data_IF_028585974579
#
_entry.id   IF_028585974579
#
_cell.length_a   1.000
_cell.length_b   1.000
_cell.length_c   1.000
_cell.angle_alpha   90.00
_cell.angle_beta   90.00
_cell.angle_gamma   90.00
#
_symmetry.space_group_name_H-M   'P 1'
#
loop_
_entity.id
_entity.type
_entity.pdbx_description
1 polymer ?
#
# COMPACT_ATOMS: atom_id res chain seq x y z
N UNK A 1 48.92 15.20 14.02
CA UNK A 1 48.40 14.42 12.83
C UNK A 1 47.95 13.31 13.38
N UNK A 2 46.27 13.25 13.64
CA UNK A 2 45.48 12.29 14.23
C UNK A 2 44.97 11.44 12.76
N UNK A 3 45.26 10.09 13.26
CA UNK A 3 44.71 9.01 12.75
C UNK A 3 43.22 8.45 12.53
N UNK A 4 42.26 9.25 12.19
CA UNK A 4 40.74 8.72 11.51
C UNK A 4 40.47 7.51 11.89
N UNK A 5 39.45 6.74 12.11
CA UNK A 5 38.81 5.62 11.95
C UNK A 5 38.89 4.37 10.83
N UNK A 6 39.57 3.60 10.98
CA UNK A 6 39.69 2.93 9.43
C UNK A 6 38.01 2.73 9.11
N UNK A 7 37.97 2.47 7.95
CA UNK A 7 36.03 2.30 7.09
C UNK A 7 36.16 0.56 7.47
N UNK A 8 34.66 0.42 7.59
CA UNK A 8 34.44 -0.84 8.00
C UNK A 8 33.85 -1.17 6.28
N UNK A 9 35.52 -1.88 5.70
CA UNK A 9 34.63 -2.52 4.12
C UNK A 9 34.27 -3.96 4.55
N UNK A 10 33.79 -4.55 5.17
CA UNK A 10 34.01 -6.11 5.66
C UNK A 10 32.60 -6.52 4.93
N UNK A 11 31.44 -5.36 4.68
CA UNK A 11 30.23 -6.10 3.82
C UNK A 11 29.90 -4.81 2.63
N UNK A 12 31.11 -6.03 1.49
CA UNK A 12 30.77 -4.91 0.05
C UNK A 12 29.31 -4.30 0.14
N UNK A 13 28.95 -3.28 -0.46
CA UNK A 13 27.77 -2.79 -0.72
C UNK A 13 26.88 -3.70 -1.91
N UNK A 14 26.57 -4.80 -1.81
CA UNK A 14 25.00 -5.72 -2.06
C UNK A 14 23.99 -5.31 -1.53
N UNK A 15 23.32 -3.94 -1.77
CA UNK A 15 21.94 -4.16 -1.13
C UNK A 15 20.81 -4.95 -1.49
N UNK A 16 20.78 -5.75 -0.27
CA UNK A 16 19.34 -6.65 -0.18
C UNK A 16 18.09 -6.19 -0.60
N UNK A 17 17.94 -6.22 -1.72
CA UNK A 17 16.35 -6.68 -1.63
C UNK A 17 16.61 -6.57 -3.40
N UNK A 18 16.09 -7.99 -4.22
CA UNK A 18 14.77 -7.63 -5.08
C UNK A 18 14.89 -9.26 -5.64
N UNK A 19 13.75 -10.16 -5.23
CA UNK A 19 13.51 -11.08 -6.22
C UNK A 19 12.63 -10.94 -7.86
N UNK A 20 13.07 -10.26 -8.81
CA UNK A 20 12.53 -9.84 -9.47
C UNK A 20 13.02 -11.08 -10.90
N UNK A 21 12.66 -12.02 -10.54
CA UNK A 21 12.62 -13.52 -11.12
C UNK A 21 11.93 -13.66 -12.49
N UNK A 22 11.81 -12.66 -13.17
CA UNK A 22 10.85 -13.06 -14.68
C UNK A 22 11.39 -14.44 -15.17
N UNK A 23 10.63 -15.26 -15.03
CA UNK A 23 11.02 -16.59 -16.04
C UNK A 23 10.43 -16.44 -17.42
N UNK A 24 11.39 -16.15 -18.26
CA UNK A 24 11.18 -16.21 -19.42
C UNK A 24 12.59 -17.12 -19.85
N UNK A 25 12.41 -18.45 -19.93
CA UNK A 25 12.83 -19.44 -20.51
C UNK A 25 12.60 -20.12 -22.12
N UNK A 26 13.97 -19.37 -22.76
CA UNK A 26 13.83 -20.28 -23.59
C UNK A 26 15.96 -19.97 -24.77
N UNK A 27 16.24 -20.68 -24.40
CA UNK A 27 17.33 -21.97 -25.60
C UNK A 27 18.49 -20.98 -25.94
N UNK A 28 19.46 -21.47 -26.14
CA UNK A 28 20.39 -22.57 -26.79
C UNK A 28 21.68 -23.53 -26.17
N UNK A 29 21.93 -24.51 -26.91
CA UNK A 29 23.22 -24.64 -26.56
C UNK A 29 24.38 -24.62 -28.11
N UNK A 30 25.13 -24.60 -26.85
CA UNK A 30 27.12 -24.58 -27.99
C UNK A 30 28.09 -24.19 -26.86
N UNK A 31 29.00 -25.09 -27.10
CA UNK A 31 30.08 -25.25 -25.80
C UNK A 31 31.01 -24.46 -26.17
N UNK A 32 32.17 -24.97 -25.05
CA UNK A 32 32.78 -22.95 -24.58
C UNK A 32 34.31 -22.96 -25.55
N UNK A 33 34.63 -21.89 -25.86
CA UNK A 33 36.03 -21.20 -25.90
C UNK A 33 36.73 -20.57 -24.86
N UNK A 34 37.23 -20.70 -23.59
CA UNK A 34 38.04 -19.65 -22.88
C UNK A 34 38.40 -20.43 -21.34
N UNK A 35 39.96 -19.92 -20.87
CA UNK A 35 40.12 -20.32 -19.70
C UNK A 35 39.51 -19.58 -18.45
N UNK A 36 38.02 -19.97 -18.50
CA UNK A 36 37.14 -19.24 -17.69
C UNK A 36 37.68 -20.67 -16.18
N UNK A 37 38.09 -20.51 -14.59
CA UNK A 37 37.87 -21.18 -13.60
C UNK A 37 36.57 -21.51 -13.63
N UNK A 38 36.52 -22.80 -13.78
CA UNK A 38 35.32 -23.66 -13.68
C UNK A 38 35.65 -23.80 -11.73
N UNK A 39 35.21 -23.02 -11.02
CA UNK A 39 35.23 -23.63 -9.55
C UNK A 39 34.34 -24.69 -9.17
N UNK A 40 35.23 -26.38 -9.26
CA UNK A 40 34.11 -27.62 -8.83
C UNK A 40 33.05 -26.90 -8.54
N UNK A 41 31.75 -27.08 -9.24
CA UNK A 41 30.43 -26.69 -8.53
C UNK A 41 30.29 -27.33 -7.29
N UNK A 42 30.43 -26.97 -6.29
CA UNK A 42 30.52 -27.60 -5.14
C UNK A 42 28.68 -28.50 -5.06
N UNK A 43 27.98 -27.76 -6.13
CA UNK A 43 26.67 -28.17 -5.92
C UNK A 43 27.18 -29.95 -7.21
N UNK A 44 27.80 -30.64 -7.15
CA UNK A 44 27.83 -32.13 -7.44
C UNK A 44 26.98 -32.76 -6.25
N UNK A 45 25.53 -32.53 -6.93
CA UNK A 45 24.23 -33.34 -6.34
C UNK A 45 24.48 -34.05 -5.49
N UNK A 46 24.58 -33.61 -3.93
CA UNK A 46 24.11 -34.15 -3.11
C UNK A 46 22.78 -33.78 -2.77
N UNK A 47 21.65 -34.95 -2.94
CA UNK A 47 20.19 -35.10 -2.69
C UNK A 47 20.13 -33.84 -1.55
N UNK A 48 21.13 -33.35 -0.12
CA UNK A 48 20.58 -32.55 -0.18
C UNK A 48 20.53 -30.91 0.11
N UNK A 49 20.59 -30.56 -1.32
CA UNK A 49 20.22 -29.11 -1.98
C UNK A 49 18.32 -29.08 -1.33
N UNK A 50 18.30 -28.15 -0.48
CA UNK A 50 16.61 -27.96 -0.29
C UNK A 50 16.65 -26.96 -0.79
N UNK A 51 14.81 -27.53 -1.22
CA UNK A 51 14.28 -26.71 -2.03
C UNK A 51 14.54 -25.04 -1.90
N UNK A 52 13.71 -24.41 -3.52
CA UNK A 52 13.88 -22.73 -3.42
C UNK A 52 13.15 -22.57 -2.36
N UNK A 53 11.97 -23.02 -1.74
CA UNK A 53 10.99 -22.53 -0.29
C UNK A 53 12.13 -22.61 0.51
N UNK A 54 13.44 -23.00 1.14
CA UNK A 54 14.04 -23.53 1.98
C UNK A 54 14.40 -21.67 2.10
N UNK A 55 15.13 -21.09 0.82
CA UNK A 55 15.46 -19.85 1.00
C UNK A 55 15.11 -18.95 0.56
N UNK A 56 13.79 -18.64 0.33
CA UNK A 56 12.48 -17.59 0.63
C UNK A 56 12.44 -17.37 1.78
N UNK A 57 13.00 -15.68 1.77
CA UNK A 57 12.93 -14.58 3.02
C UNK A 57 11.78 -14.60 2.87
N UNK A 58 10.81 -13.63 3.65
CA UNK A 58 9.68 -13.45 3.68
C UNK A 58 9.96 -11.54 3.59
N UNK A 59 9.45 -11.10 2.80
CA UNK A 59 9.54 -9.33 3.02
C UNK A 59 9.34 -8.73 4.14
N UNK A 60 10.64 -8.05 4.47
CA UNK A 60 10.29 -6.98 5.81
C UNK A 60 10.19 -5.46 5.42
N UNK A 61 9.83 -5.10 6.47
CA UNK A 61 9.58 -3.44 6.35
C UNK A 61 11.02 -2.47 6.34
N UNK A 62 12.11 -3.36 5.29
CA UNK A 62 13.42 -3.00 5.03
C UNK A 62 13.71 -2.50 6.69
N UNK A 63 14.50 -1.22 6.66
CA UNK A 63 15.47 -0.83 7.79
C UNK A 63 14.35 -0.74 9.34
N UNK A 64 13.03 -0.59 8.72
CA UNK A 64 11.95 -0.01 9.68
C UNK A 64 11.42 -0.69 10.88
N UNK A 65 11.23 -1.96 9.97
CA UNK A 65 10.62 -3.45 10.89
C UNK A 65 11.01 -4.81 10.29
N UNK A 66 11.07 -5.37 11.52
CA UNK A 66 11.52 -6.75 10.88
C UNK A 66 10.36 -7.81 11.61
N UNK A 67 9.87 -8.46 10.64
CA UNK A 67 8.38 -9.47 9.94
C UNK A 67 9.41 -10.68 10.84
N UNK A 68 8.35 -11.57 10.90
CA UNK A 68 9.08 -12.80 10.68
C UNK A 68 9.10 -13.51 9.62
N UNK A 69 10.30 -13.95 9.24
CA UNK A 69 11.18 -14.30 8.10
C UNK A 69 11.21 -15.65 8.40
N UNK A 70 10.58 -16.40 6.89
CA UNK A 70 10.76 -17.98 7.29
C UNK A 70 12.68 -17.72 6.61
N UNK A 71 13.16 -18.76 7.59
CA UNK A 71 14.51 -19.03 7.47
C UNK A 71 15.95 -18.36 8.38
N UNK A 72 17.10 -19.03 8.74
CA UNK A 72 16.70 -20.56 8.96
C UNK A 72 15.74 -20.84 10.41
N UNK A 73 15.07 -21.82 9.95
CA UNK A 73 14.16 -22.17 11.47
C UNK A 73 15.12 -22.97 12.35
N UNK A 74 16.10 -22.61 12.87
CA UNK A 74 16.75 -23.60 14.22
C UNK A 74 16.03 -23.47 15.54
N UNK A 75 14.97 -24.41 15.27
CA UNK A 75 14.03 -24.79 16.39
C UNK A 75 13.87 -23.44 17.26
N UNK A 76 12.72 -22.69 17.04
CA UNK A 76 12.04 -22.45 18.13
C UNK A 76 10.46 -22.96 18.40
N UNK A 77 10.09 -23.03 19.50
CA UNK A 77 9.01 -23.84 19.16
C UNK A 77 7.34 -23.21 18.45
N UNK A 78 7.68 -23.94 17.31
CA UNK A 78 5.72 -23.95 16.41
C UNK A 78 6.42 -24.89 15.01
N UNK A 79 5.29 -25.40 14.44
CA UNK A 79 5.22 -25.93 13.25
C UNK A 79 4.72 -24.30 12.19
N UNK A 80 5.74 -24.31 11.28
CA UNK A 80 5.67 -23.73 9.86
C UNK A 80 4.36 -24.54 8.84
N UNK A 81 3.73 -23.08 8.40
CA UNK A 81 2.59 -23.61 7.46
C UNK A 81 2.07 -22.66 6.52
N UNK A 82 1.78 -22.60 5.74
CA UNK A 82 1.23 -22.00 4.28
C UNK A 82 -0.09 -21.39 4.72
N UNK A 83 -0.38 -20.03 4.65
CA UNK A 83 -1.33 -19.55 4.60
C UNK A 83 -2.18 -19.67 3.29
N UNK A 84 -3.51 -19.16 2.73
CA UNK A 84 -4.14 -19.47 1.53
C UNK A 84 -3.54 -18.11 0.49
N UNK A 85 -2.59 -17.51 1.00
CA UNK A 85 -1.83 -16.59 0.18
C UNK A 85 -0.64 -17.12 -0.30
N UNK A 86 -0.57 -18.20 0.20
CA UNK A 86 1.11 -18.95 -0.09
C UNK A 86 2.18 -18.23 0.85
N UNK A 87 1.86 -17.68 1.82
CA UNK A 87 2.53 -17.29 2.47
C UNK A 87 3.32 -18.02 3.85
N UNK A 88 4.44 -18.28 4.09
CA UNK A 88 5.10 -19.45 5.70
C UNK A 88 4.47 -18.44 6.55
N UNK A 89 3.68 -18.62 7.78
CA UNK A 89 3.77 -18.29 9.12
C UNK A 89 4.00 -19.55 10.06
N UNK A 90 4.60 -18.68 10.97
CA UNK A 90 4.98 -19.75 12.61
C UNK A 90 3.78 -19.51 13.11
N UNK A 91 2.88 -20.80 13.62
CA UNK A 91 2.03 -20.50 15.04
C UNK A 91 3.00 -20.49 16.21
N UNK A 92 3.08 -19.60 16.97
CA UNK A 92 3.27 -19.54 18.14
C UNK A 92 2.66 -20.80 19.07
N UNK A 93 3.28 -21.92 19.64
CA UNK A 93 3.30 -22.89 20.20
C UNK A 93 3.65 -22.45 21.71
N UNK A 94 2.41 -22.23 22.29
CA UNK A 94 2.85 -21.88 24.06
C UNK A 94 2.94 -23.40 24.54
N UNK A 95 4.24 -22.98 25.02
CA UNK A 95 4.83 -23.99 26.17
C UNK A 95 3.70 -24.54 26.81
N UNK A 96 3.09 -25.67 26.98
CA UNK A 96 1.91 -26.12 28.18
C UNK A 96 2.69 -26.51 29.37
N UNK A 97 2.52 -25.22 30.49
CA UNK A 97 2.70 -25.18 31.61
C UNK A 97 1.77 -26.35 32.15
N UNK A 98 2.13 -27.08 32.72
CA UNK A 98 1.32 -28.26 33.57
C UNK A 98 1.02 -28.10 34.44
N UNK A 99 -0.32 -27.55 34.48
CA UNK A 99 -0.71 -26.45 35.62
C UNK A 99 -2.30 -26.20 36.26
N UNK A 100 -3.29 -26.63 37.00
CA UNK A 100 -4.32 -26.71 37.21
C UNK A 100 -5.22 -25.53 36.49
N UNK A 101 -4.54 -24.62 36.47
CA UNK A 101 -5.75 -23.81 35.59
C UNK A 101 -4.64 -22.40 34.52
N UNK A 102 -4.08 -23.32 33.17
CA UNK A 102 -3.65 -22.11 32.74
C UNK A 102 -4.75 -21.89 31.93
N UNK A 103 -4.84 -20.56 31.98
CA UNK A 103 -5.42 -19.47 31.54
C UNK A 103 -4.50 -18.94 30.02
N UNK A 104 -5.29 -19.22 28.88
CA UNK A 104 -4.34 -19.34 27.81
C UNK A 104 -4.37 -17.71 27.47
N UNK A 105 -2.88 -17.83 27.16
CA UNK A 105 -2.35 -16.20 27.07
C UNK A 105 -3.14 -15.39 26.23
N UNK A 106 -3.86 -15.63 25.48
CA UNK A 106 -4.96 -14.54 24.86
C UNK A 106 -5.84 -13.73 25.81
N UNK A 107 -5.62 -14.15 26.86
CA UNK A 107 -6.04 -13.85 28.43
C UNK A 107 -5.40 -12.61 28.91
N UNK A 108 -4.41 -12.34 28.79
CA UNK A 108 -3.45 -11.06 28.99
C UNK A 108 -2.69 -10.07 28.13
N UNK A 109 -2.98 -10.44 26.85
CA UNK A 109 -2.57 -9.92 26.15
C UNK A 109 -2.81 -10.74 24.20
N UNK A 110 -3.43 -10.05 23.62
CA UNK A 110 -4.11 -10.07 22.44
C UNK A 110 -2.34 -9.54 21.28
N UNK A 111 -1.32 -9.13 21.82
CA UNK A 111 -0.12 -8.56 21.25
C UNK A 111 0.52 -9.60 20.84
N UNK A 112 0.84 -10.69 22.07
CA UNK A 112 1.43 -11.89 22.34
C UNK A 112 1.19 -13.01 21.05
N UNK A 113 0.09 -12.96 20.78
CA UNK A 113 -0.32 -13.60 19.39
C UNK A 113 -0.09 -13.62 18.28
N UNK A 114 0.62 -12.39 17.89
CA UNK A 114 1.33 -11.63 17.04
C UNK A 114 2.66 -11.13 16.93
N UNK A 115 3.30 -12.34 17.81
CA UNK A 115 5.26 -12.48 17.98
C UNK A 115 5.49 -13.77 17.51
N UNK A 116 6.17 -13.81 16.84
CA UNK A 116 7.03 -15.91 16.76
C UNK A 116 7.98 -15.79 18.25
N UNK A 117 8.18 -16.71 18.17
CA UNK A 117 8.83 -17.55 19.50
C UNK A 117 10.31 -16.83 20.14
N UNK A 118 10.83 -15.85 17.94
CA UNK A 118 11.60 -15.12 18.51
C UNK A 118 11.50 -13.48 19.07
N UNK A 119 10.03 -13.46 18.98
CA UNK A 119 9.58 -12.14 19.57
C UNK A 119 9.25 -11.22 18.25
N UNK A 120 9.30 -11.67 16.88
CA UNK A 120 9.24 -10.70 15.80
C UNK A 120 7.68 -10.66 15.53
N UNK A 121 7.38 -9.79 14.89
CA UNK A 121 5.86 -9.53 14.64
C UNK A 121 5.43 -10.67 12.97
N UNK A 122 4.34 -10.97 13.27
CA UNK A 122 3.97 -11.75 12.26
C UNK A 122 3.62 -10.42 11.02
N UNK A 123 4.42 -11.29 9.83
CA UNK A 123 4.18 -10.11 8.68
C UNK A 123 2.56 -9.62 8.73
N UNK A 124 2.20 -8.57 8.37
CA UNK A 124 0.89 -8.17 8.15
C UNK A 124 0.29 -9.23 6.94
N UNK A 125 -1.06 -9.13 6.46
CA UNK A 125 -1.49 -9.23 5.47
C UNK A 125 -0.81 -8.67 3.90
N UNK A 126 -0.99 -8.96 3.05
CA UNK A 126 -0.79 -8.54 1.42
C UNK A 126 -1.03 -7.05 1.13
N UNK A 127 -2.53 -7.11 1.57
CA UNK A 127 -2.83 -5.71 1.66
C UNK A 127 -3.44 -4.83 2.94
N UNK A 128 -2.33 -5.56 3.86
CA UNK A 128 -2.60 -4.45 4.94
C UNK A 128 -2.11 -3.16 4.67
N UNK A 129 -2.42 -2.13 5.22
CA UNK A 129 -1.36 -0.86 5.32
C UNK A 129 -0.09 -1.25 5.89
N UNK A 130 -0.10 -2.03 6.82
CA UNK A 130 1.07 -2.18 7.78
C UNK A 130 2.27 -2.55 6.40
N UNK A 131 2.02 -3.02 5.66
CA UNK A 131 3.33 -3.65 4.53
C UNK A 131 4.00 -2.17 4.13
N UNK A 132 3.10 -1.30 4.42
CA UNK A 132 3.75 -0.18 3.39
C UNK A 132 4.39 0.59 4.20
N UNK A 133 5.40 0.40 5.08
CA UNK A 133 6.41 1.29 6.50
C UNK A 133 6.36 2.22 5.85
N UNK A 134 6.94 2.61 4.77
CA UNK A 134 7.36 4.21 4.21
C UNK A 134 6.58 5.38 3.50
N UNK A 135 5.30 4.28 3.86
CA UNK A 135 3.72 5.28 3.64
C UNK A 135 2.85 5.65 4.14
N UNK A 136 2.69 7.55 4.02
CA UNK A 136 1.71 7.74 4.87
C UNK A 136 0.27 7.91 4.36
N UNK A 137 -0.25 7.81 5.57
CA UNK A 137 -1.86 7.62 4.86
C UNK A 137 -2.08 9.36 5.03
N UNK A 138 -2.92 9.93 3.55
CA UNK A 138 -3.12 11.13 3.05
C UNK A 138 -4.22 11.47 3.04
N UNK A 139 -5.20 11.97 3.42
CA UNK A 139 -6.48 12.35 3.28
C UNK A 139 -6.56 13.83 2.62
N UNK A 140 -7.06 14.25 1.29
CA UNK A 140 -7.47 15.26 0.97
C UNK A 140 -8.98 15.31 0.88
N UNK A 141 -10.07 16.47 1.10
CA UNK A 141 -11.23 17.16 0.36
C UNK A 141 -11.16 18.28 -0.09
N UNK A 142 -12.32 18.22 -0.87
CA UNK A 142 -12.85 19.35 -1.53
C UNK A 142 -14.20 19.60 -1.01
N UNK A 143 -14.66 20.67 -1.99
CA UNK A 143 -16.63 21.24 -1.99
C UNK A 143 -16.79 21.05 -2.85
N UNK A 144 -17.92 20.62 -3.26
CA UNK A 144 -19.08 20.25 -4.15
C UNK A 144 -20.08 20.89 -3.86
N UNK A 145 -20.13 21.71 -5.07
CA UNK A 145 -21.46 23.10 -4.62
C UNK A 145 -22.79 23.16 -5.55
N UNK A 146 -23.73 23.39 -5.09
CA UNK A 146 -24.60 23.64 -6.41
C UNK A 146 -25.81 24.52 -6.25
N UNK A 147 -26.22 25.28 -6.15
CA UNK A 147 -27.46 26.79 -6.03
C UNK A 147 -28.98 26.67 -6.47
N UNK A 148 -29.06 25.95 -7.26
CA UNK A 148 -30.57 25.55 -7.91
C UNK A 148 -30.77 24.71 -8.22
N UNK A 149 -32.02 24.06 -7.91
CA UNK A 149 -32.92 22.96 -7.79
C UNK A 149 -32.25 22.05 -8.94
N UNK A 150 -32.26 20.42 -8.85
CA UNK A 150 -32.36 19.74 -10.13
C UNK A 150 -30.63 19.90 -10.34
N UNK A 151 -30.01 20.62 -9.86
CA UNK A 151 -28.42 21.32 -10.44
C UNK A 151 -27.45 20.44 -10.62
N UNK A 152 -26.62 19.96 -11.24
CA UNK A 152 -25.39 19.14 -10.88
C UNK A 152 -24.25 19.77 -10.75
N UNK A 153 -23.54 19.51 -9.61
CA UNK A 153 -22.33 19.73 -8.90
C UNK A 153 -21.47 19.08 -9.56
N UNK A 154 -20.00 19.87 -9.32
CA UNK A 154 -18.66 19.45 -10.28
C UNK A 154 -17.78 19.90 -9.52
N UNK A 155 -16.65 18.90 -9.45
CA UNK A 155 -15.27 19.12 -8.60
C UNK A 155 -14.23 18.97 -9.16
N UNK A 156 -13.30 19.50 -9.07
CA UNK A 156 -11.72 18.56 -9.03
C UNK A 156 -10.66 18.28 -8.24
N UNK A 157 -10.62 17.29 -7.82
CA UNK A 157 -9.78 16.69 -6.59
C UNK A 157 -8.84 16.10 -6.67
N UNK A 158 -7.33 16.99 -6.26
CA UNK A 158 -6.00 16.15 -6.75
C UNK A 158 -5.70 15.22 -5.24
N UNK A 159 -5.58 14.31 -5.62
CA UNK A 159 -5.06 13.14 -4.42
C UNK A 159 -3.81 12.87 -4.49
N UNK A 160 -3.09 12.93 -4.97
CA UNK A 160 -1.63 12.79 -4.40
C UNK A 160 -1.19 13.69 -6.03
N UNK A 161 0.70 14.26 -5.70
CA UNK A 161 1.31 14.97 -6.86
C UNK A 161 1.74 13.86 -7.20
N UNK A 162 1.45 13.40 -8.53
CA UNK A 162 1.72 12.06 -9.92
C UNK A 162 3.75 12.57 -10.21
N UNK A 163 4.33 13.77 -9.80
CA UNK A 163 5.45 14.20 -10.08
C UNK A 163 6.72 13.57 -9.11
N UNK A 164 6.23 13.38 -8.01
CA UNK A 164 6.73 13.12 -6.71
C UNK A 164 6.36 11.56 -5.56
N UNK A 165 5.47 11.69 -6.22
CA UNK A 165 4.86 10.32 -5.23
C UNK A 165 4.42 9.16 -6.07
N UNK A 166 3.34 8.08 -5.56
CA UNK A 166 3.42 6.80 -5.77
C UNK A 166 2.39 7.01 -4.67
N UNK A 167 1.36 6.14 -5.28
CA UNK A 167 -0.12 6.02 -4.67
C UNK A 167 -0.01 4.92 -4.28
N UNK A 168 -1.21 4.40 -3.53
CA UNK A 168 -2.00 2.97 -2.94
C UNK A 168 -2.93 3.19 -2.13
N UNK A 169 -3.80 1.91 -2.23
CA UNK A 169 -5.45 1.74 -1.22
C UNK A 169 -5.61 2.97 -1.57
N UNK A 170 -5.86 3.49 -2.76
CA UNK A 170 -7.23 4.95 -2.60
C UNK A 170 -8.08 4.50 -2.18
N UNK A 171 -8.59 5.21 -1.27
CA UNK A 171 -10.22 5.49 -1.15
C UNK A 171 -11.11 6.84 -1.07
N UNK A 172 -12.51 6.21 -1.96
CA UNK A 172 -12.64 7.66 -2.11
C UNK A 172 -14.46 7.48 -0.90
N UNK A 173 -14.64 8.04 -0.05
CA UNK A 173 -15.90 8.44 0.80
C UNK A 173 -16.63 10.17 0.20
N UNK A 174 -17.79 10.06 -0.17
CA UNK A 174 -18.40 11.34 -0.31
C UNK A 174 -19.59 11.58 0.74
N UNK A 175 -19.44 12.75 1.52
CA UNK A 175 -20.79 13.13 2.09
C UNK A 175 -21.47 14.19 2.41
N UNK A 176 -22.74 14.40 2.17
CA UNK A 176 -23.19 15.40 1.77
C UNK A 176 -23.99 15.86 3.43
N UNK A 177 -23.91 17.73 3.06
CA UNK A 177 -24.95 18.46 3.90
C UNK A 177 -26.54 18.29 3.91
N UNK A 178 -27.07 18.39 4.54
CA UNK A 178 -28.55 17.54 4.64
C UNK A 178 -29.06 19.02 4.36
N UNK A 179 -29.39 19.34 2.92
CA UNK A 179 -30.34 20.75 2.61
C UNK A 179 -31.95 20.50 2.97
N UNK A 180 -32.32 19.37 2.06
CA UNK A 180 -33.59 18.87 2.07
C UNK A 180 -33.55 17.44 1.49
N UNK A 181 -33.73 16.49 2.49
CA UNK A 181 -33.63 15.23 1.96
C UNK A 181 -34.57 14.37 3.20
N UNK A 182 -36.15 14.96 3.42
CA UNK A 182 -36.19 14.22 4.38
C UNK A 182 -37.36 13.28 4.07
N UNK A 183 -38.01 13.79 2.65
CA UNK A 183 -39.16 13.22 1.80
C UNK A 183 -40.37 13.58 1.94
N UNK A 184 -40.51 14.76 2.30
CA UNK A 184 -41.91 15.51 2.50
C UNK A 184 -42.55 15.81 1.41
N UNK A 185 -41.88 15.45 0.38
CA UNK A 185 -42.34 15.55 -0.98
C UNK A 185 -42.14 14.61 -1.97
N UNK A 186 -41.62 13.64 -1.03
CA UNK A 186 -41.32 12.13 -2.22
C UNK A 186 -40.07 12.77 -3.32
N UNK A 187 -39.54 12.19 -3.56
CA UNK A 187 -38.17 12.39 -4.19
C UNK A 187 -36.76 13.11 -4.07
N UNK A 188 -36.91 13.24 -3.13
CA UNK A 188 -35.39 14.32 -2.32
C UNK A 188 -34.49 14.11 -2.68
N UNK A 189 -33.73 13.45 -3.32
CA UNK A 189 -32.41 13.22 -2.98
C UNK A 189 -31.14 12.93 -4.16
N UNK A 190 -30.24 12.60 -3.95
CA UNK A 190 -28.83 12.51 -4.73
C UNK A 190 -29.46 11.52 -6.05
N UNK A 191 -29.79 11.93 -7.08
CA UNK A 191 -29.89 11.18 -8.17
C UNK A 191 -28.89 9.93 -8.79
N UNK A 192 -27.77 10.96 -8.75
CA UNK A 192 -26.33 10.42 -9.35
C UNK A 192 -25.22 10.19 -8.90
N UNK A 193 -23.99 9.88 -8.51
CA UNK A 193 -22.53 10.07 -8.35
C UNK A 193 -21.60 9.62 -9.11
N UNK A 194 -21.13 10.31 -10.40
CA UNK A 194 -19.62 9.71 -10.46
C UNK A 194 -18.72 10.24 -10.65
N UNK A 195 -17.43 9.88 -10.71
CA UNK A 195 -15.94 9.85 -10.28
C UNK A 195 -15.55 9.11 -11.86
N UNK A 196 -14.74 10.21 -12.40
CA UNK A 196 -14.41 9.90 -13.56
C UNK A 196 -15.12 9.63 -14.81
N UNK A 197 -16.38 10.50 -14.49
CA UNK A 197 -17.37 9.83 -15.81
C UNK A 197 -18.10 8.45 -15.64
N UNK A 198 -17.36 7.78 -14.53
CA UNK A 198 -18.42 6.43 -14.06
C UNK A 198 -19.34 6.62 -12.84
N UNK A 199 -20.34 6.01 -13.08
CA UNK A 199 -21.43 5.89 -12.70
C UNK A 199 -21.75 5.07 -11.23
N UNK A 200 -21.09 5.59 -9.58
CA UNK A 200 -21.00 5.26 -8.59
C UNK A 200 -21.53 4.66 -7.84
N UNK A 201 -22.47 5.75 -7.25
CA UNK A 201 -23.95 5.07 -7.01
C UNK A 201 -25.33 6.05 -7.18
N UNK A 202 -26.08 5.80 -7.54
CA UNK A 202 -27.26 6.49 -7.33
C UNK A 202 -28.42 6.44 -6.28
N UNK A 203 -29.29 7.00 -6.36
CA UNK A 203 -30.45 7.23 -5.41
C UNK A 203 -30.03 7.31 -3.52
N UNK A 204 -29.15 8.14 -3.71
CA UNK A 204 -28.88 8.43 -2.62
C UNK A 204 -29.70 9.47 -1.62
N UNK A 205 -30.26 8.26 0.04
CA UNK A 205 -31.30 9.46 0.00
C UNK A 205 -31.08 9.42 1.87
N UNK A 206 -30.43 10.60 2.03
CA UNK A 206 -30.31 10.88 3.93
C UNK A 206 -31.19 10.82 4.67
N UNK A 207 -32.42 10.76 4.42
CA UNK A 207 -33.84 10.72 5.51
C UNK A 207 -33.43 11.79 6.20
N UNK A 208 -33.04 13.39 6.33
CA UNK A 208 -32.89 14.13 6.98
C UNK A 208 -33.06 15.81 6.70
N UNK A 209 -33.72 16.01 7.54
CA UNK A 209 -34.33 17.79 7.11
C UNK A 209 -33.43 18.85 7.22
N UNK A 210 -32.59 19.44 6.18
CA UNK A 210 -31.58 20.11 6.44
C UNK A 210 -32.00 21.92 7.11
N UNK A 211 -33.49 22.12 7.08
CA UNK A 211 -33.72 23.16 7.90
C UNK A 211 -33.23 24.40 9.09
N UNK A 212 -33.10 22.99 9.89
CA UNK A 212 -32.68 23.21 11.23
C UNK A 212 -31.17 23.40 11.47
N UNK A 213 -29.96 24.26 11.79
CA UNK A 213 -28.52 24.34 11.79
C UNK A 213 -27.85 23.17 12.47
N UNK A 214 -28.98 22.23 13.87
CA UNK A 214 -28.54 21.58 14.55
C UNK A 214 -28.52 20.05 13.50
N UNK A 215 -29.09 20.09 12.78
CA UNK A 215 -29.19 19.06 11.57
C UNK A 215 -28.44 19.00 10.35
N UNK A 216 -27.96 20.39 9.85
CA UNK A 216 -26.91 20.63 8.78
C UNK A 216 -25.57 20.44 10.02
N UNK A 217 -25.07 20.09 11.02
CA UNK A 217 -24.17 19.63 10.65
C UNK A 217 -23.64 18.15 10.70
N UNK A 218 -24.30 17.44 11.21
CA UNK A 218 -23.79 15.94 10.82
C UNK A 218 -23.65 15.92 8.90
N UNK A 219 -22.59 15.04 8.75
CA UNK A 219 -22.21 15.04 7.10
C UNK A 219 -22.83 13.65 7.03
N UNK A 220 -23.91 13.88 6.04
CA UNK A 220 -24.25 11.93 5.65
C UNK A 220 -23.57 11.49 4.42
N UNK A 221 -23.02 10.21 4.65
CA UNK A 221 -21.92 9.78 3.79
C UNK A 221 -23.56 8.94 2.52
N UNK A 222 -23.01 9.31 1.43
CA UNK A 222 -23.41 8.77 0.11
C UNK A 222 -22.79 7.50 -0.51
N UNK A 223 -21.28 7.39 -0.26
CA UNK A 223 -20.13 6.76 -0.26
C UNK A 223 -19.31 6.85 0.46
N UNK A 224 -18.88 5.39 0.75
CA UNK A 224 -18.12 4.92 1.79
C UNK A 224 -16.83 4.31 1.41
N UNK A 225 -15.49 4.39 1.79
CA UNK A 225 -14.81 4.14 1.13
C UNK A 225 -14.37 2.80 -0.51
N UNK A 226 -14.91 3.87 -1.43
CA UNK A 226 -14.94 3.45 -2.85
C UNK A 226 -13.44 3.02 -3.10
N UNK A 227 -13.49 1.94 -2.94
CA UNK A 227 -11.81 1.46 -3.96
C UNK A 227 -11.37 2.31 -5.51
N UNK A 228 -10.37 3.31 -5.36
CA UNK A 228 -10.17 4.09 -6.81
C UNK A 228 -9.39 3.45 -7.03
N UNK A 229 -8.47 2.26 -7.16
CA UNK A 229 -7.59 1.19 -7.93
C UNK A 229 -7.92 1.23 -9.42
N UNK A 230 -8.96 1.53 -9.74
CA UNK A 230 -9.80 1.16 -11.46
C UNK A 230 -10.06 2.34 -12.06
N UNK A 231 -10.33 3.43 -10.68
CA UNK A 231 -10.87 4.90 -11.47
C UNK A 231 -10.02 6.13 -11.33
N UNK A 232 -8.49 5.93 -10.41
CA UNK A 232 -7.85 7.06 -10.65
C UNK A 232 -6.77 6.76 -11.51
N UNK A 233 -6.59 7.57 -12.19
CA UNK A 233 -5.92 7.44 -13.82
C UNK A 233 -4.07 8.25 -12.58
N UNK A 234 -2.98 8.14 -13.50
CA UNK A 234 -1.92 8.56 -13.10
C UNK A 234 -1.93 10.01 -12.95
N UNK A 235 -2.69 10.99 -13.35
CA UNK A 235 -2.82 12.40 -13.27
C UNK A 235 -3.16 12.57 -11.46
N UNK A 236 -3.35 11.75 -10.76
CA UNK A 236 -4.11 11.63 -9.52
C UNK A 236 -5.01 12.73 -9.46
N UNK A 237 -5.93 13.29 -10.29
CA UNK A 237 -7.41 14.15 -10.39
C UNK A 237 -8.32 13.17 -10.55
N UNK A 238 -9.46 13.28 -9.53
CA UNK A 238 -10.71 12.87 -9.48
C UNK A 238 -11.80 14.01 -9.55
N UNK A 239 -12.50 13.72 -11.42
CA UNK A 239 -13.77 14.71 -11.43
C UNK A 239 -14.85 14.22 -10.83
N UNK A 240 -15.10 14.62 -9.78
CA UNK A 240 -16.43 14.27 -8.57
C UNK A 240 -17.49 14.82 -9.57
N UNK A 241 -18.53 14.13 -9.35
CA UNK A 241 -20.19 15.27 -9.70
C UNK A 241 -20.95 14.52 -8.92
N UNK A 242 -22.06 15.06 -8.83
CA UNK A 242 -23.33 14.77 -8.48
C UNK A 242 -24.49 15.75 -8.62
N UNK A 243 -25.66 15.00 -8.85
CA UNK A 243 -26.92 15.38 -8.87
C UNK A 243 -27.92 15.54 -8.22
N UNK A 244 -28.85 16.59 -7.56
CA UNK A 244 -29.63 16.49 -6.60
C UNK A 244 -31.44 15.94 -8.04
N UNK A 245 -32.38 16.04 -7.16
CA UNK A 245 -33.25 16.20 -7.87
C UNK A 245 -34.30 17.74 -8.17
N UNK A 246 -34.87 17.69 -8.89
CA UNK A 246 -36.01 18.47 -9.68
C UNK A 246 -36.86 19.18 -7.77
N UNK A 247 -36.97 18.54 -6.89
CA UNK A 247 -37.59 18.39 -5.44
C UNK A 247 -36.67 18.87 -4.46
N UNK A 248 -35.74 19.03 -4.47
CA UNK A 248 -34.51 19.84 -3.45
C UNK A 248 -34.75 21.25 -4.08
N UNK A 249 -35.30 21.65 -3.13
CA UNK A 249 -35.83 23.06 -3.16
C UNK A 249 -35.58 24.12 -1.78
N UNK A 250 -35.75 23.31 -0.70
CA UNK A 250 -35.78 24.32 0.18
C UNK A 250 -34.01 24.36 1.06
N UNK A 251 -33.97 24.69 2.13
CA UNK A 251 -33.01 25.14 3.40
C UNK A 251 -31.56 24.72 2.77
N UNK A 252 -30.78 25.96 1.86
CA UNK A 252 -29.77 25.27 1.93
C UNK A 252 -28.58 25.98 2.48
N UNK A 253 -27.23 24.87 2.64
CA UNK A 253 -26.59 25.14 3.44
C UNK A 253 -24.93 25.92 2.55
N UNK A 254 -24.79 27.09 3.10
CA UNK A 254 -24.33 28.24 3.24
C UNK A 254 -24.83 28.78 1.70
N UNK A 255 -26.29 29.00 1.09
CA UNK A 255 -26.77 29.39 -0.07
C UNK A 255 -26.63 28.34 -1.08
N UNK A 256 -26.34 26.82 -0.99
CA UNK A 256 -25.94 25.35 -1.77
C UNK A 256 -27.20 24.97 -1.76
N UNK A 257 -28.25 24.33 -2.37
CA UNK A 257 -29.17 23.36 -2.30
C UNK A 257 -28.26 22.17 -2.47
N UNK A 258 -27.29 21.98 -3.28
CA UNK A 258 -25.93 20.22 -3.04
C UNK A 258 -24.87 21.24 -2.05
N UNK A 259 -24.67 20.40 -1.13
CA UNK A 259 -23.48 20.46 -0.53
C UNK A 259 -22.50 19.66 -0.48
N UNK A 260 -21.59 18.91 -0.97
CA UNK A 260 -20.99 17.40 0.08
C UNK A 260 -19.03 18.15 -0.27
N UNK A 261 -18.72 16.68 0.22
CA UNK A 261 -17.12 17.09 0.94
C UNK A 261 -16.92 15.10 0.06
N UNK A 262 -16.70 15.33 -0.44
CA UNK A 262 -15.92 14.64 -1.32
C UNK A 262 -14.35 14.20 -0.38
N UNK A 263 -14.06 13.39 -0.06
CA UNK A 263 -12.91 13.31 0.92
C UNK A 263 -12.28 11.45 0.23
N UNK A 264 -10.42 12.11 -0.20
CA UNK A 264 -9.94 11.19 -1.12
C UNK A 264 -8.99 10.78 0.20
N UNK A 265 -8.55 9.20 0.77
CA UNK A 265 -7.39 8.69 1.56
C UNK A 265 -6.60 7.90 0.52
N UNK A 266 -5.27 8.21 0.87
CA UNK A 266 -4.61 7.31 -0.35
C UNK A 266 -3.18 7.35 0.62
N UNK A 267 -2.59 6.13 0.94
CA UNK A 267 -1.25 5.86 1.17
C UNK A 267 -0.50 6.05 0.15
N UNK A 268 0.27 7.33 0.47
CA UNK A 268 1.27 7.86 -0.52
C UNK A 268 2.70 7.45 0.01
N UNK A 269 3.66 7.38 -0.69
CA UNK A 269 5.28 7.93 -0.60
C UNK A 269 6.01 8.49 -1.40
N UNK A 270 7.54 8.96 -1.92
CA UNK A 270 7.88 9.67 -2.40
C UNK A 270 8.58 8.58 -3.80
N UNK A 271 8.75 8.52 -5.10
CA UNK A 271 9.14 8.23 -5.47
C UNK A 271 10.52 8.47 -5.41
N UNK A 272 10.80 7.05 -5.96
CA UNK A 272 12.39 6.80 -5.59
C UNK A 272 13.19 7.66 -6.53
N UNK A 273 14.02 8.40 -5.61
CA UNK A 273 15.14 9.60 -6.55
C UNK A 273 16.17 8.37 -7.68
N UNK A 274 15.63 8.47 -9.13
CA UNK A 274 16.36 8.06 -9.62
C UNK A 274 17.95 8.15 -9.55
N UNK A 275 18.46 6.71 -9.16
CA UNK A 275 19.80 6.58 -8.41
C UNK A 275 20.68 7.29 -9.45
N UNK A 276 21.49 8.11 -9.39
CA UNK A 276 22.39 8.84 -10.52
C UNK A 276 23.14 7.86 -11.27
N UNK A 277 22.51 7.70 -12.68
CA UNK A 277 23.01 6.84 -13.43
C UNK A 277 25.01 6.61 -13.14
N UNK A 278 25.17 5.66 -12.36
CA UNK A 278 26.51 5.64 -11.76
C UNK A 278 27.57 6.61 -13.41
N UNK A 279 27.99 7.08 -13.31
CA UNK A 279 28.66 7.90 -14.61
C UNK A 279 28.91 6.68 -15.80
N UNK A 280 28.89 6.47 -16.52
CA UNK A 280 29.21 5.46 -17.27
C UNK A 280 30.98 5.56 -16.99
N UNK A 281 31.58 4.62 -16.42
CA UNK A 281 32.71 4.63 -15.98
C UNK A 281 33.48 5.18 -17.29
N UNK A 282 34.15 6.44 -17.60
CA UNK A 282 34.84 6.89 -18.25
C UNK A 282 35.85 5.49 -18.74
N UNK A 283 35.67 4.93 -20.11
CA UNK A 283 36.46 4.26 -20.48
C UNK A 283 37.78 4.57 -19.82
N UNK A 284 39.01 3.59 -19.27
CA UNK A 284 40.13 3.75 -18.54
C UNK A 284 40.90 3.10 -19.96
N UNK A 285 41.33 4.61 -20.74
CA UNK A 285 42.24 4.50 -21.81
C UNK A 285 43.22 3.47 -21.26
N UNK A 286 43.96 2.76 -21.78
CA UNK A 286 45.21 2.21 -21.57
C UNK A 286 46.06 3.18 -21.88
N UNK A 287 47.09 3.40 -20.58
CA UNK A 287 47.83 4.09 -20.81
C UNK A 287 49.15 3.37 -21.58
N UNK A 288 49.34 3.92 -23.02
CA UNK A 288 50.12 3.60 -23.72
C UNK A 288 51.63 3.61 -23.35
N UNK A 289 52.83 3.04 -23.20
CA UNK A 289 53.76 3.06 -22.25
C UNK A 289 54.76 3.13 -23.52
N UNK A 290 55.11 4.73 -24.23
CA UNK A 290 55.84 4.86 -25.21
C UNK A 290 57.29 4.44 -24.47
N UNK A 291 57.71 3.03 -25.05
CA UNK A 291 59.44 2.77 -24.97
C UNK A 291 60.16 4.02 -25.80
N UNK A 292 61.01 4.26 -25.05
CA UNK A 292 61.87 4.99 -25.66
C UNK A 292 62.69 4.28 -26.35
N UNK A 293 63.13 4.64 -27.70
CA UNK A 293 64.25 4.14 -28.79
C UNK A 293 65.92 4.36 -27.96
#
# INVERSE_FOLDING_TARGET
>A
PATGPLADLWFGHQGESSPDAGLGVQRTEGFPDGWEYQPDNPYVASDDGHSAAWYAETPSGASHEAWQTFYPASRPSGAWHLTGGGHWVQDYHHVSLKGPTVMRPTWFDASVANRDGYGRMRAPDYDSPKRNVFWEERAVNTTLTCDTVGCTGSTLLQAFDPSREQVKHCKLSLFFHPTDFDDQYSGERVTWIKVNGQLVNTDCFPMMDGCNAASQAPLFPCVQDLPLDSILDESGVLNISAQISDTVDECPYDGHLLAAVPMATCQVALKPTPRPTAAAARPVVPAFSLAAA
#
